data_IF_813373804807
#
_entry.id   IF_813373804807
#
_cell.length_a   1.000
_cell.length_b   1.000
_cell.length_c   1.000
_cell.angle_alpha   90.00
_cell.angle_beta   90.00
_cell.angle_gamma   90.00
#
_symmetry.space_group_name_H-M   'P 1'
#
loop_
_entity.id
_entity.type
_entity.pdbx_description
1 polymer ?
#
# COMPACT_ATOMS: atom_id res chain seq x y z
N UNK A 1 -20.29 -13.92 4.88
CA UNK A 1 -19.59 -12.77 3.19
C UNK A 1 -18.32 -13.10 3.04
N UNK A 2 -18.06 -13.47 1.95
CA UNK A 2 -16.61 -13.73 1.71
C UNK A 2 -15.60 -12.37 1.94
N UNK A 3 -14.04 -12.94 2.45
CA UNK A 3 -13.15 -11.61 2.87
C UNK A 3 -12.91 -11.12 1.27
N UNK A 4 -13.00 -9.52 1.32
CA UNK A 4 -12.85 -8.60 0.54
C UNK A 4 -11.45 -7.52 1.17
N UNK A 5 -10.74 -7.53 0.22
CA UNK A 5 -9.64 -6.75 0.52
C UNK A 5 -9.03 -6.07 -0.81
N UNK A 6 -9.55 -5.78 -1.70
CA UNK A 6 -9.06 -5.42 -3.15
C UNK A 6 -10.17 -4.80 -3.66
N UNK A 7 -10.26 -3.60 -4.18
CA UNK A 7 -10.75 -3.10 -5.41
C UNK A 7 -10.06 -2.93 -6.78
N UNK A 8 -10.34 -3.52 -7.62
CA UNK A 8 -9.40 -3.67 -9.25
C UNK A 8 -10.87 -2.70 -10.04
N UNK A 9 -9.67 -1.33 -10.37
CA UNK A 9 -10.65 -0.56 -11.64
C UNK A 9 -10.40 -0.81 -12.66
N UNK A 10 -11.83 -1.02 -13.91
CA UNK A 10 -11.76 -1.23 -15.14
C UNK A 10 -12.37 -0.50 -15.82
N UNK A 11 -12.20 -0.76 -17.41
CA UNK A 11 -12.93 0.09 -18.16
C UNK A 11 -13.68 -0.77 -19.02
N UNK A 12 -15.27 -0.23 -19.37
CA UNK A 12 -16.01 -1.50 -20.50
C UNK A 12 -14.92 -1.24 -21.62
N UNK A 13 -14.04 -0.45 -22.14
CA UNK A 13 -13.32 -0.46 -23.30
C UNK A 13 -14.66 -0.39 -24.17
N UNK A 14 -15.48 0.75 -24.46
CA UNK A 14 -16.40 1.62 -25.10
C UNK A 14 -15.95 3.06 -25.69
N UNK A 15 -16.23 3.42 -27.06
CA UNK A 15 -15.74 4.71 -26.90
C UNK A 15 -16.44 5.68 -25.92
N UNK A 16 -15.59 6.77 -25.77
CA UNK A 16 -15.98 7.81 -25.59
C UNK A 16 -17.07 8.68 -25.38
N UNK A 17 -17.80 8.71 -24.91
CA UNK A 17 -19.21 9.27 -24.55
C UNK A 17 -20.60 8.29 -24.93
N UNK A 18 -20.21 7.20 -25.33
CA UNK A 18 -20.98 6.29 -25.50
C UNK A 18 -21.69 5.37 -24.08
N UNK A 19 -22.90 5.96 -24.02
CA UNK A 19 -23.65 5.26 -23.06
C UNK A 19 -23.26 3.92 -23.17
N UNK A 20 -23.42 2.95 -21.61
CA UNK A 20 -23.16 1.47 -21.71
C UNK A 20 -24.11 1.08 -20.25
N UNK A 21 -25.10 0.57 -20.61
CA UNK A 21 -25.69 -0.08 -19.23
C UNK A 21 -25.46 -1.32 -18.73
N UNK A 22 -25.83 -1.75 -17.53
CA UNK A 22 -25.47 -3.21 -17.00
C UNK A 22 -25.85 -4.19 -17.97
N UNK A 23 -27.68 -4.33 -18.23
CA UNK A 23 -27.96 -5.47 -19.05
C UNK A 23 -27.33 -5.23 -20.12
N UNK A 24 -26.39 -4.36 -20.61
CA UNK A 24 -25.66 -4.45 -22.20
C UNK A 24 -24.72 -5.29 -21.68
N UNK A 25 -23.83 -5.17 -20.61
CA UNK A 25 -22.46 -5.42 -20.43
C UNK A 25 -22.81 -7.04 -19.62
N UNK A 26 -23.37 -6.97 -19.29
CA UNK A 26 -24.43 -8.97 -18.66
C UNK A 26 -24.51 -9.56 -20.51
N UNK A 27 -25.18 -8.89 -20.86
CA UNK A 27 -25.20 -9.37 -22.65
C UNK A 27 -24.02 -9.93 -22.84
N UNK A 28 -23.06 -8.99 -22.52
CA UNK A 28 -21.61 -9.62 -23.65
C UNK A 28 -20.92 -10.53 -22.84
N UNK A 29 -21.03 -10.33 -21.99
CA UNK A 29 -20.08 -11.55 -20.67
C UNK A 29 -21.07 -12.86 -21.16
N UNK A 30 -22.47 -13.08 -21.42
CA UNK A 30 -22.90 -13.65 -21.30
C UNK A 30 -22.84 -14.91 -22.70
N UNK A 31 -22.26 -13.80 -23.86
CA UNK A 31 -22.08 -14.29 -25.15
C UNK A 31 -20.42 -14.25 -25.50
N UNK A 32 -20.12 -14.15 -24.12
CA UNK A 32 -18.58 -15.22 -23.89
C UNK A 32 -18.85 -16.54 -23.32
N UNK A 33 -20.19 -17.18 -22.47
CA UNK A 33 -19.96 -18.02 -21.56
C UNK A 33 -19.97 -17.85 -20.25
N UNK A 34 -20.31 -16.46 -20.02
CA UNK A 34 -19.84 -16.64 -18.51
C UNK A 34 -21.46 -16.63 -17.98
N UNK A 35 -21.73 -16.69 -16.76
CA UNK A 35 -22.92 -16.40 -15.88
C UNK A 35 -23.64 -15.57 -15.89
N UNK A 36 -23.05 -14.36 -16.36
CA UNK A 36 -23.49 -13.05 -16.21
C UNK A 36 -22.42 -12.02 -16.33
N UNK A 37 -22.70 -10.54 -15.90
CA UNK A 37 -21.92 -9.55 -14.91
C UNK A 37 -20.59 -10.05 -14.66
N UNK A 38 -19.39 -9.59 -15.17
CA UNK A 38 -18.35 -10.15 -13.98
C UNK A 38 -18.43 -9.12 -13.41
N UNK A 39 -18.35 -7.74 -13.67
CA UNK A 39 -18.25 -6.81 -12.37
C UNK A 39 -19.33 -6.21 -11.28
N UNK A 40 -19.03 -5.80 -10.16
CA UNK A 40 -19.57 -5.54 -9.28
C UNK A 40 -20.77 -4.67 -9.18
N UNK A 41 -19.92 -3.40 -9.70
CA UNK A 41 -20.21 -2.06 -9.73
C UNK A 41 -20.01 -1.26 -11.15
N UNK A 42 -20.64 -0.63 -11.73
CA UNK A 42 -21.06 0.03 -12.90
C UNK A 42 -20.94 1.63 -12.77
N UNK A 43 -20.03 2.37 -12.53
CA UNK A 43 -20.03 3.74 -12.84
C UNK A 43 -19.59 4.48 -13.98
N UNK A 44 -21.47 4.61 -14.60
CA UNK A 44 -21.79 5.43 -15.94
C UNK A 44 -21.48 6.53 -15.84
N UNK A 45 -21.87 7.20 -17.61
CA UNK A 45 -21.23 8.41 -17.58
C UNK A 45 -21.53 9.57 -16.94
N UNK A 46 -22.58 9.71 -15.80
CA UNK A 46 -22.73 10.22 -15.34
C UNK A 46 -22.48 10.29 -13.94
N UNK A 47 -22.04 9.28 -13.69
CA UNK A 47 -21.02 9.25 -12.01
C UNK A 47 -22.08 8.40 -11.44
N UNK A 48 -23.16 7.83 -11.72
CA UNK A 48 -24.22 6.85 -11.08
C UNK A 48 -23.50 5.73 -10.89
N UNK A 49 -23.51 4.78 -10.07
CA UNK A 49 -23.27 3.67 -9.56
C UNK A 49 -24.35 2.44 -9.76
N UNK A 50 -23.77 1.78 -10.04
CA UNK A 50 -25.07 0.75 -10.53
C UNK A 50 -24.75 -0.73 -10.21
N UNK A 51 -25.61 -1.32 -9.58
CA UNK A 51 -25.04 -3.10 -9.39
C UNK A 51 -25.19 -4.04 -10.28
N UNK A 52 -23.98 -4.79 -10.14
CA UNK A 52 -23.42 -5.69 -11.26
C UNK A 52 -24.07 -7.03 -10.26
N UNK A 53 -22.54 -7.98 -11.08
CA UNK A 53 -22.80 -8.66 -9.73
C UNK A 53 -23.03 -8.53 -8.40
N UNK A 54 -23.61 -9.94 -7.57
CA UNK A 54 -23.50 -9.52 -5.90
C UNK A 54 -22.13 -9.52 -5.65
N UNK A 55 -22.27 -9.03 -4.51
CA UNK A 55 -20.71 -8.62 -3.95
C UNK A 55 -20.60 -10.09 -3.12
N UNK A 56 -21.54 -10.83 -2.20
CA UNK A 56 -21.20 -11.95 -1.54
C UNK A 56 -21.01 -12.55 -3.16
N UNK A 57 -20.61 -13.06 -4.26
CA UNK A 57 -21.04 -13.86 -5.41
C UNK A 57 -18.98 -13.72 -5.64
N UNK A 58 -17.90 -14.55 -6.23
CA UNK A 58 -17.34 -14.30 -6.71
C UNK A 58 -17.43 -13.87 -8.11
N UNK A 59 -16.40 -12.74 -8.56
CA UNK A 59 -16.21 -11.87 -9.79
C UNK A 59 -15.87 -12.88 -11.07
N UNK A 60 -15.47 -11.99 -12.15
CA UNK A 60 -15.09 -12.72 -13.31
C UNK A 60 -14.79 -11.51 -13.71
N UNK A 61 -13.46 -10.85 -13.10
CA UNK A 61 -12.96 -9.16 -13.93
C UNK A 61 -12.13 -9.11 -14.06
N UNK A 62 -10.86 -10.25 -13.29
CA UNK A 62 -9.44 -10.34 -13.71
C UNK A 62 -8.81 -11.89 -12.97
N UNK A 63 -8.45 -12.45 -14.40
CA UNK A 63 -8.05 -13.99 -14.07
C UNK A 63 -7.13 -13.79 -12.76
N UNK A 64 -7.05 -15.13 -11.88
CA UNK A 64 -6.26 -15.14 -10.80
C UNK A 64 -6.20 -14.42 -9.74
N UNK A 65 -6.83 -12.98 -10.04
CA UNK A 65 -7.23 -12.34 -8.74
C UNK A 65 -8.65 -12.30 -7.91
N UNK A 66 -9.64 -12.81 -8.73
CA UNK A 66 -11.39 -12.99 -8.27
C UNK A 66 -12.12 -12.96 -6.93
N UNK A 67 -10.85 -13.63 -6.21
CA UNK A 67 -11.44 -14.48 -4.93
C UNK A 67 -11.79 -13.69 -4.21
N UNK A 68 -10.94 -12.21 -3.79
CA UNK A 68 -10.65 -11.12 -3.09
C UNK A 68 -11.03 -10.24 -2.80
N UNK A 69 -11.50 -10.29 -3.92
CA UNK A 69 -11.50 -8.58 -4.85
C UNK A 69 -12.94 -8.07 -5.41
N UNK A 70 -13.34 -6.82 -5.27
CA UNK A 70 -14.30 -6.36 -6.19
C UNK A 70 -14.04 -5.49 -7.12
N UNK A 71 -14.65 -6.01 -8.57
CA UNK A 71 -14.24 -5.31 -9.60
C UNK A 71 -15.59 -4.35 -9.51
N UNK A 72 -14.62 -3.03 -9.77
CA UNK A 72 -15.16 -1.81 -10.43
C UNK A 72 -15.07 -1.68 -11.96
N UNK A 73 -16.36 -1.06 -12.61
CA UNK A 73 -15.76 -0.80 -13.98
C UNK A 73 -16.49 0.90 -14.08
N UNK A 74 -15.86 1.24 -14.90
CA UNK A 74 -16.50 2.59 -15.38
C UNK A 74 -16.79 2.67 -16.94
N UNK A 75 -17.83 3.10 -17.62
CA UNK A 75 -18.55 3.68 -19.10
C UNK A 75 -17.51 3.81 -19.65
N UNK A 76 -15.98 3.70 -20.48
CA UNK A 76 -15.21 4.28 -21.41
C UNK A 76 -14.34 3.34 -21.85
N UNK A 77 -13.26 4.09 -22.16
CA UNK A 77 -11.77 3.25 -22.26
C UNK A 77 -11.81 3.20 -23.55
N UNK A 78 -11.88 3.71 -23.85
CA UNK A 78 -11.51 4.12 -25.82
C UNK A 78 -11.90 5.45 -26.30
N UNK A 79 -11.23 6.15 -27.17
CA UNK A 79 -11.37 7.24 -27.76
C UNK A 79 -12.19 7.67 -28.79
N UNK A 80 -12.92 7.90 -29.15
CA UNK A 80 -13.90 8.14 -30.25
C UNK A 80 -13.76 7.31 -31.52
N UNK A 81 -12.65 6.98 -31.77
CA UNK A 81 -11.80 6.10 -32.97
C UNK A 81 -12.35 5.23 -32.44
N UNK A 82 -12.58 4.47 -31.22
CA UNK A 82 -13.24 3.22 -31.15
C UNK A 82 -12.41 2.13 -30.55
N UNK A 83 -10.56 2.54 -31.18
CA UNK A 83 -9.36 1.56 -30.86
C UNK A 83 -8.43 1.83 -30.26
N UNK A 84 -8.07 3.03 -29.79
CA UNK A 84 -7.03 3.50 -28.93
C UNK A 84 -7.20 4.02 -27.68
N UNK A 85 -6.89 3.28 -26.95
CA UNK A 85 -6.90 3.02 -25.19
C UNK A 85 -6.59 4.12 -24.99
N UNK A 86 -7.76 4.93 -23.70
CA UNK A 86 -7.55 6.26 -23.32
C UNK A 86 -8.61 6.68 -22.19
N UNK A 87 -8.17 6.96 -20.96
CA UNK A 87 -9.07 7.69 -20.21
C UNK A 87 -9.62 8.61 -20.16
N UNK A 88 -11.02 8.14 -20.13
CA UNK A 88 -12.30 8.90 -21.36
C UNK A 88 -13.12 9.28 -19.69
N UNK A 89 -12.80 9.14 -18.76
CA UNK A 89 -13.90 9.49 -17.60
C UNK A 89 -14.24 11.36 -17.54
N UNK A 90 -15.15 11.15 -17.38
CA UNK A 90 -16.07 12.58 -16.88
C UNK A 90 -15.31 12.72 -15.58
N UNK A 91 -15.58 13.97 -15.18
CA UNK A 91 -15.40 14.75 -13.98
C UNK A 91 -16.66 13.82 -13.38
N UNK A 92 -17.76 13.94 -13.46
CA UNK A 92 -18.85 12.93 -12.54
C UNK A 92 -18.85 11.69 -12.49
N UNK A 93 -17.77 10.71 -13.54
CA UNK A 93 -17.39 9.58 -13.33
C UNK A 93 -16.25 9.43 -12.39
N UNK A 94 -15.43 10.64 -12.33
CA UNK A 94 -13.89 10.66 -11.24
C UNK A 94 -14.93 10.68 -9.76
N UNK A 95 -15.77 11.93 -9.86
CA UNK A 95 -16.75 11.99 -8.41
C UNK A 95 -17.11 10.36 -8.01
N UNK A 96 -18.04 9.73 -8.68
CA UNK A 96 -18.77 8.79 -8.86
C UNK A 96 -17.72 7.52 -8.50
N UNK A 97 -16.78 7.39 -9.39
CA UNK A 97 -15.75 6.55 -8.87
C UNK A 97 -15.14 6.85 -7.40
N UNK A 98 -14.40 8.21 -6.50
CA UNK A 98 -14.33 8.08 -5.62
C UNK A 98 -15.54 7.85 -4.15
N UNK A 99 -16.47 8.28 -4.73
CA UNK A 99 -17.87 7.83 -3.59
C UNK A 99 -17.76 6.16 -3.36
N UNK A 100 -17.94 5.12 -4.65
CA UNK A 100 -17.96 4.13 -4.77
C UNK A 100 -16.91 3.40 -4.02
N UNK A 101 -15.77 3.88 -4.18
CA UNK A 101 -14.36 3.03 -4.00
C UNK A 101 -14.20 3.65 -2.43
N UNK A 102 -14.33 4.94 -1.91
CA UNK A 102 -14.54 5.27 -0.26
C UNK A 102 -15.87 3.93 0.63
N UNK A 103 -16.76 4.51 -0.34
CA UNK A 103 -18.10 3.14 0.25
C UNK A 103 -17.80 1.83 0.42
N UNK A 104 -17.35 1.16 -0.62
CA UNK A 104 -16.79 -0.16 -0.39
C UNK A 104 -15.90 -0.60 0.28
N UNK A 105 -14.61 0.81 0.57
CA UNK A 105 -13.95 1.02 1.34
C UNK A 105 -13.58 0.49 2.90
N UNK A 106 -14.62 1.30 3.55
CA UNK A 106 -15.39 1.44 4.63
C UNK A 106 -16.25 0.20 5.34
N UNK A 107 -17.04 -0.41 4.38
CA UNK A 107 -17.66 -1.17 4.54
C UNK A 107 -17.37 -2.48 4.21
N UNK A 108 -16.28 -2.77 3.71
CA UNK A 108 -15.48 -4.17 3.54
C UNK A 108 -14.38 -3.96 4.00
N UNK A 109 -13.59 -2.89 4.91
CA UNK A 109 -12.33 -2.77 5.05
C UNK A 109 -11.41 -2.93 4.23
N UNK A 110 -11.67 -2.86 3.17
CA UNK A 110 -10.62 -2.78 1.58
C UNK A 110 -9.38 -1.89 2.12
N UNK A 111 -8.22 -2.89 1.57
CA UNK A 111 -6.73 -2.34 1.80
C UNK A 111 -6.16 -1.88 0.72
N UNK A 112 -6.99 -1.61 -0.58
CA UNK A 112 -6.15 -1.41 -1.68
C UNK A 112 -6.92 -1.57 -2.94
N UNK A 113 -6.87 -0.37 -3.60
CA UNK A 113 -7.00 0.11 -4.82
C UNK A 113 -6.56 -0.26 -6.05
N UNK A 114 -6.57 -0.80 -7.10
CA UNK A 114 -5.70 -1.33 -8.13
C UNK A 114 -6.21 -1.55 -9.54
N UNK A 115 -5.53 -1.26 -10.41
CA UNK A 115 -5.90 -1.32 -11.76
C UNK A 115 -5.61 -2.66 -12.62
N UNK A 116 -6.65 -3.13 -13.30
CA UNK A 116 -6.54 -4.65 -14.52
C UNK A 116 -5.08 -4.49 -15.18
N UNK A 117 -4.46 -3.17 -15.27
CA UNK A 117 -3.45 -3.15 -16.13
C UNK A 117 -2.37 -3.88 -15.20
N UNK A 118 -2.37 -3.65 -13.58
CA UNK A 118 -1.00 -4.17 -12.76
C UNK A 118 -0.93 -5.96 -12.87
N UNK A 119 -2.42 -6.41 -13.49
CA UNK A 119 -2.44 -7.82 -13.17
C UNK A 119 -2.21 -8.52 -14.74
N UNK A 120 -2.57 -7.87 -15.96
CA UNK A 120 -2.47 -8.51 -17.00
C UNK A 120 -1.47 -6.84 -18.02
N UNK A 121 -1.09 -7.41 -19.15
CA UNK A 121 -0.76 -6.21 -20.14
C UNK A 121 -1.47 -6.26 -20.67
N UNK A 122 -2.65 -4.99 -20.20
CA UNK A 122 -3.61 -4.64 -20.92
C UNK A 122 -3.34 -2.94 -20.50
N UNK A 123 -4.28 -2.17 -21.31
CA UNK A 123 -4.52 -0.96 -20.96
C UNK A 123 -5.63 -0.36 -19.85
N UNK A 124 -6.27 -1.09 -19.96
CA UNK A 124 -7.44 -0.77 -18.93
C UNK A 124 -6.92 -1.01 -17.43
N UNK A 125 -7.60 0.03 -16.63
CA UNK A 125 -8.44 1.33 -16.75
C UNK A 125 -8.05 2.20 -17.59
N UNK A 126 -7.09 2.26 -17.75
CA UNK A 126 -6.47 3.05 -19.18
C UNK A 126 -5.70 4.47 -18.27
N UNK A 127 -5.31 4.56 -16.80
CA UNK A 127 -4.65 5.35 -16.10
C UNK A 127 -4.01 4.23 -15.02
N UNK A 128 -3.01 4.80 -13.78
CA UNK A 128 -2.67 4.07 -12.72
C UNK A 128 -4.10 4.27 -11.68
N UNK A 129 -4.53 3.51 -11.16
CA UNK A 129 -5.75 3.31 -10.33
C UNK A 129 -5.75 3.59 -8.71
N UNK A 130 -3.93 2.84 -8.47
CA UNK A 130 -3.42 2.47 -7.53
C UNK A 130 -2.39 3.63 -6.87
N UNK A 131 -2.29 4.99 -8.19
CA UNK A 131 -1.40 6.24 -7.98
C UNK A 131 -2.44 6.80 -7.90
N UNK A 132 -3.68 6.77 -8.47
CA UNK A 132 -4.74 7.86 -8.46
C UNK A 132 -5.57 7.66 -7.20
N UNK A 133 -5.85 6.84 -6.26
CA UNK A 133 -6.50 6.33 -5.35
C UNK A 133 -5.55 5.98 -3.73
N UNK A 134 -4.61 6.25 -3.89
CA UNK A 134 -3.63 5.66 -2.98
C UNK A 134 -4.17 6.97 -1.58
N UNK A 135 -4.56 8.00 -2.20
CA UNK A 135 -5.22 8.96 -1.21
C UNK A 135 -6.30 8.56 -0.29
N UNK A 136 -6.75 7.59 -0.56
CA UNK A 136 -8.19 7.21 -0.08
C UNK A 136 -7.55 5.52 0.91
N UNK A 137 -6.52 5.62 1.08
CA UNK A 137 -5.47 4.96 2.60
C UNK A 137 -4.96 5.32 3.74
N UNK A 138 -5.23 7.25 3.91
CA UNK A 138 -4.45 7.84 4.90
C UNK A 138 -4.11 7.03 6.19
N UNK A 139 -4.31 5.87 6.82
CA UNK A 139 -3.74 4.87 7.35
C UNK A 139 -3.04 3.74 6.68
N UNK A 140 -2.40 3.98 6.14
CA UNK A 140 -0.80 3.26 5.74
C UNK A 140 -1.64 1.65 4.69
N UNK A 141 -2.37 1.61 4.35
CA UNK A 141 -3.14 0.60 3.14
C UNK A 141 -3.35 0.70 1.96
N UNK A 142 -1.92 0.59 1.46
CA UNK A 142 -1.86 0.27 -0.23
C UNK A 142 -1.24 0.69 -1.37
N UNK A 143 0.34 0.52 -0.78
CA UNK A 143 1.15 -0.06 -1.82
C UNK A 143 2.48 -0.62 -0.87
N UNK A 144 3.02 -1.75 -1.23
CA UNK A 144 3.90 -2.01 -2.34
C UNK A 144 4.13 -3.72 -2.50
N UNK A 145 4.42 -3.32 -4.14
CA UNK A 145 5.28 -4.66 -4.79
C UNK A 145 7.07 -4.36 -4.48
N UNK A 146 7.77 -4.79 -3.47
CA UNK A 146 8.78 -5.41 -3.61
C UNK A 146 8.82 -6.56 -2.67
N UNK A 147 9.13 -7.85 -3.31
CA UNK A 147 9.18 -9.03 -2.86
C UNK A 147 10.81 -8.82 -2.83
N UNK A 148 11.26 -8.58 -1.60
CA UNK A 148 12.90 -8.64 -1.32
C UNK A 148 12.75 -10.32 -1.31
N UNK A 149 13.49 -11.16 -2.11
CA UNK A 149 13.27 -12.48 -1.95
C UNK A 149 13.90 -12.96 -0.56
N UNK A 150 14.86 -12.04 0.21
CA UNK A 150 15.95 -12.47 1.41
C UNK A 150 14.48 -12.40 2.79
N UNK A 151 13.57 -11.47 2.53
CA UNK A 151 12.89 -11.23 3.64
C UNK A 151 13.38 -10.20 4.43
N UNK A 152 14.82 -9.07 4.38
CA UNK A 152 15.17 -8.34 4.30
C UNK A 152 14.72 -6.99 4.17
N UNK A 153 14.31 -5.63 5.48
CA UNK A 153 13.84 -4.44 4.63
C UNK A 153 15.20 -3.63 4.20
N UNK A 154 15.18 -2.47 3.44
CA UNK A 154 16.63 -1.97 3.29
C UNK A 154 15.88 -0.52 2.71
N UNK A 155 16.54 0.52 2.46
CA UNK A 155 16.47 1.34 1.44
C UNK A 155 16.02 1.23 0.27
N UNK A 156 15.00 1.79 -0.53
CA UNK A 156 14.32 1.46 -1.32
C UNK A 156 12.99 0.90 -1.41
N UNK A 157 13.01 -0.10 -0.46
CA UNK A 157 11.94 -1.15 -0.24
C UNK A 157 10.93 -0.59 -0.11
N UNK A 158 9.71 -0.80 0.06
CA UNK A 158 8.05 0.01 0.88
C UNK A 158 7.19 -1.24 0.99
N UNK A 159 6.47 -0.95 2.12
CA UNK A 159 4.96 -2.09 1.91
C UNK A 159 4.73 -1.61 3.13
N UNK A 160 3.55 -2.91 3.14
CA UNK A 160 3.33 -3.88 4.63
C UNK A 160 4.09 -3.96 5.73
N UNK A 161 5.55 -4.41 5.30
CA UNK A 161 6.57 -4.62 6.21
C UNK A 161 7.41 -3.43 6.68
N UNK A 162 7.40 -2.98 5.96
CA UNK A 162 8.01 -0.95 6.08
C UNK A 162 7.45 -0.29 7.05
N UNK A 163 6.05 -0.91 7.11
CA UNK A 163 5.09 0.42 7.02
C UNK A 163 4.76 -0.36 8.66
N UNK A 164 4.57 -1.76 9.15
CA UNK A 164 5.08 -2.49 10.26
C UNK A 164 6.18 -2.14 11.25
N UNK A 165 7.23 -1.89 10.12
CA UNK A 165 8.45 -1.47 11.13
C UNK A 165 8.58 0.38 11.35
N UNK A 166 8.14 0.48 10.32
CA UNK A 166 7.50 2.16 11.21
C UNK A 166 7.06 2.51 12.28
N UNK A 167 5.80 1.80 12.16
CA UNK A 167 4.88 2.15 13.42
C UNK A 167 5.61 1.04 14.83
N UNK A 168 6.42 0.38 14.33
CA UNK A 168 7.00 0.01 16.02
C UNK A 168 8.24 0.56 16.37
N UNK A 169 8.61 1.16 15.16
CA UNK A 169 9.95 2.17 15.68
C UNK A 169 8.98 3.65 16.43
N UNK A 170 7.96 3.98 15.89
CA UNK A 170 7.47 5.58 16.10
C UNK A 170 6.75 5.01 18.26
N UNK A 171 6.39 3.86 17.49
CA UNK A 171 5.81 3.49 19.06
C UNK A 171 6.62 3.07 20.19
N UNK A 172 7.81 2.59 19.80
CA UNK A 172 8.95 2.31 20.41
C UNK A 172 9.72 3.91 21.27
N UNK A 173 9.31 4.49 20.34
CA UNK A 173 10.56 5.98 20.25
C UNK A 173 9.43 6.90 21.83
N UNK A 174 7.56 6.11 21.28
CA UNK A 174 7.10 7.27 22.24
C UNK A 174 6.72 7.13 23.78
N UNK A 175 7.41 4.78 23.87
CA UNK A 175 7.42 4.73 24.97
C UNK A 175 8.76 4.96 25.53
N UNK A 176 9.58 5.13 25.10
CA UNK A 176 11.15 6.15 25.38
C UNK A 176 11.14 7.66 25.43
N UNK A 177 10.01 8.27 25.41
CA UNK A 177 10.19 9.52 25.67
C UNK A 177 11.02 10.22 24.24
N UNK A 178 11.04 9.51 23.12
CA UNK A 178 12.09 10.33 22.46
C UNK A 178 11.08 11.38 21.78
N UNK A 179 11.98 12.76 21.43
CA UNK A 179 10.95 13.38 20.87
C UNK A 179 10.88 13.46 19.62
N UNK A 180 11.42 12.46 18.35
CA UNK A 180 10.93 12.45 16.91
C UNK A 180 10.56 11.69 16.42
N UNK A 181 9.41 11.44 16.06
CA UNK A 181 8.07 10.30 16.43
C UNK A 181 8.63 10.43 14.42
N UNK A 182 8.30 8.98 14.36
CA UNK A 182 8.81 8.12 13.03
C UNK A 182 7.56 8.60 11.73
N UNK A 183 7.31 9.24 11.09
CA UNK A 183 6.35 9.35 9.34
C UNK A 183 5.95 7.75 9.35
N UNK A 184 4.48 8.00 9.48
CA UNK A 184 3.87 6.47 9.53
C UNK A 184 3.85 5.92 7.85
N UNK A 185 3.92 6.81 6.77
CA UNK A 185 4.00 6.62 5.57
C UNK A 185 4.87 6.48 5.15
N UNK A 186 5.07 6.36 3.46
CA UNK A 186 6.35 5.97 3.01
C UNK A 186 6.79 5.22 2.73
N UNK A 187 8.35 5.06 1.89
CA UNK A 187 8.72 3.57 1.70
C UNK A 187 10.26 3.65 2.49
N UNK A 188 11.24 2.77 2.37
CA UNK A 188 12.37 2.48 3.13
C UNK A 188 13.19 3.43 2.67
N UNK A 189 13.15 5.29 3.10
CA UNK A 189 13.58 5.87 2.78
C UNK A 189 15.15 6.18 3.54
N UNK A 190 15.78 7.17 3.28
CA UNK A 190 17.30 7.70 4.03
C UNK A 190 17.01 8.17 5.12
N UNK A 191 15.84 8.31 5.59
CA UNK A 191 15.38 8.88 7.27
C UNK A 191 15.04 7.21 8.14
N UNK A 192 14.05 6.76 7.08
CA UNK A 192 13.91 5.07 7.90
C UNK A 192 14.92 4.45 8.19
N UNK A 193 16.30 4.28 6.95
CA UNK A 193 17.01 3.69 7.20
C UNK A 193 18.65 4.56 8.39
N UNK A 194 18.42 5.98 8.76
CA UNK A 194 18.73 6.38 9.54
C UNK A 194 18.25 6.35 11.14
N UNK A 195 16.69 6.13 11.11
CA UNK A 195 16.19 5.55 12.23
C UNK A 195 16.19 4.13 12.48
N UNK A 196 16.39 3.32 11.63
CA UNK A 196 16.65 2.19 12.11
C UNK A 196 18.58 1.63 12.26
N UNK A 197 19.17 2.45 12.16
CA UNK A 197 20.81 2.73 12.51
C UNK A 197 20.34 3.19 13.91
N UNK A 198 19.97 3.69 14.11
CA UNK A 198 19.83 4.49 15.62
C UNK A 198 19.10 3.57 16.56
N UNK A 199 18.01 2.73 16.36
CA UNK A 199 17.85 1.42 17.01
C UNK A 199 18.72 0.69 17.02
N UNK A 200 19.09 0.03 15.75
CA UNK A 200 20.76 -0.93 16.08
C UNK A 200 21.17 -0.69 16.95
N UNK A 201 21.98 0.58 16.70
CA UNK A 201 22.85 1.45 18.12
C UNK A 201 22.63 1.46 19.41
N UNK A 202 21.25 1.63 19.85
CA UNK A 202 20.41 1.42 20.89
C UNK A 202 20.21 0.58 21.41
N UNK A 203 19.91 -0.60 21.23
CA UNK A 203 20.09 -2.46 21.30
C UNK A 203 21.51 -2.89 21.14
N UNK A 204 22.46 -2.32 20.84
CA UNK A 204 23.44 -2.93 20.70
C UNK A 204 24.13 -4.10 19.79
N UNK A 205 23.15 -3.98 18.76
CA UNK A 205 23.23 -5.09 17.26
C UNK A 205 24.49 -4.45 16.56
N UNK A 206 24.92 -5.27 15.18
CA UNK A 206 25.30 -4.25 13.75
C UNK A 206 24.24 -3.78 13.12
N UNK A 207 25.06 -2.79 13.15
CA UNK A 207 24.41 -1.47 12.68
C UNK A 207 24.46 -0.78 11.25
N UNK A 208 23.60 -1.57 10.38
CA UNK A 208 23.85 -1.51 9.19
C UNK A 208 22.55 -0.83 8.15
N UNK A 209 21.54 -0.60 8.49
CA UNK A 209 20.67 -0.03 8.92
C UNK A 209 19.63 -0.94 7.79
N UNK A 210 19.87 -2.25 7.62
CA UNK A 210 18.75 -3.48 7.24
C UNK A 210 18.00 -3.86 8.18
N UNK A 211 16.66 -4.01 8.08
CA UNK A 211 16.03 -4.46 8.90
C UNK A 211 15.83 -6.46 8.54
N UNK A 212 16.47 -7.32 9.13
CA UNK A 212 16.88 -8.56 8.97
C UNK A 212 16.34 -9.43 10.60
N UNK A 213 16.48 -10.62 10.78
CA UNK A 213 15.71 -11.56 11.75
C UNK A 213 15.70 -11.02 12.95
N UNK A 214 17.09 -10.61 13.20
CA UNK A 214 17.91 -10.21 14.62
C UNK A 214 16.81 -8.75 15.02
N UNK A 215 17.16 -7.73 14.05
CA UNK A 215 16.54 -6.70 14.20
C UNK A 215 14.88 -6.67 14.87
N UNK A 216 14.33 -7.38 14.19
CA UNK A 216 12.87 -8.10 14.41
C UNK A 216 13.08 -8.39 15.62
N UNK A 217 13.98 -9.49 16.24
CA UNK A 217 13.67 -9.90 17.75
C UNK A 217 13.57 -8.76 18.54
N UNK A 218 14.99 -8.00 18.52
CA UNK A 218 15.28 -6.71 19.33
C UNK A 218 14.11 -5.99 19.73
N UNK A 219 13.42 -5.53 18.22
CA UNK A 219 12.18 -4.59 18.38
C UNK A 219 10.80 -5.50 18.90
N UNK A 220 10.68 -6.77 19.22
CA UNK A 220 9.98 -7.27 20.10
C UNK A 220 10.34 -7.26 21.53
N UNK A 221 12.07 -7.32 22.00
CA UNK A 221 11.99 -7.55 23.34
C UNK A 221 11.92 -6.10 23.25
N UNK A 222 12.49 -4.94 22.63
CA UNK A 222 12.52 -3.44 23.01
C UNK A 222 10.83 -3.09 23.48
N UNK A 223 9.61 -3.36 22.26
CA UNK A 223 8.21 -3.15 22.95
C UNK A 223 7.94 -3.70 24.43
N UNK A 224 8.34 -4.75 24.56
CA UNK A 224 8.36 -5.65 25.99
C UNK A 224 8.39 -5.04 27.33
N UNK A 225 9.91 -3.97 26.90
CA UNK A 225 10.35 -3.13 27.62
C UNK A 225 11.61 -4.19 28.28
N UNK A 226 12.02 -5.43 27.73
CA UNK A 226 12.95 -6.44 27.83
C UNK A 226 14.86 -5.38 27.55
N UNK A 227 15.74 -5.68 28.10
CA UNK A 227 16.99 -5.74 28.28
C UNK A 227 17.48 -6.09 26.48
N UNK A 228 18.13 -5.83 25.28
CA UNK A 228 18.45 -6.78 24.38
C UNK A 228 19.17 -7.79 24.39
N UNK A 229 18.87 -8.47 23.92
CA UNK A 229 19.87 -9.66 23.62
C UNK A 229 21.20 -9.70 23.41
N UNK A 230 21.94 -10.02 24.74
CA UNK A 230 23.14 -10.34 24.98
C UNK A 230 23.40 -11.64 24.17
N UNK A 231 23.61 -11.09 22.82
CA UNK A 231 24.88 -11.96 22.09
C UNK A 231 26.33 -11.96 22.69
N UNK A 232 26.88 -12.83 23.66
CA UNK A 232 28.31 -12.42 24.31
C UNK A 232 29.15 -12.01 22.80
N UNK A 233 29.78 -10.77 23.15
CA UNK A 233 30.89 -10.88 21.53
C UNK A 233 31.66 -11.76 21.65
N UNK A 234 32.13 -12.39 20.72
CA UNK A 234 33.09 -13.11 20.30
C UNK A 234 34.71 -12.36 20.60
N UNK A 235 34.84 -11.17 20.91
CA UNK A 235 35.66 -10.61 21.38
C UNK A 235 35.74 -9.26 22.88
N UNK A 236 36.32 -9.69 23.49
CA UNK A 236 36.66 -9.03 24.79
C UNK A 236 37.15 -7.50 24.44
N UNK A 237 36.78 -6.59 23.83
CA UNK A 237 36.64 -5.14 24.25
C UNK A 237 35.54 -4.54 24.58
N UNK A 238 35.80 -4.39 26.33
CA UNK A 238 35.09 -3.47 26.89
C UNK A 238 34.79 -2.18 26.24
N UNK A 239 33.32 -1.99 26.08
CA UNK A 239 33.19 -0.63 25.47
C UNK A 239 33.54 0.73 25.83
N UNK A 240 34.65 1.30 25.13
CA UNK A 240 35.05 2.96 25.40
C UNK A 240 34.38 4.07 26.07
N UNK A 241 33.74 3.81 27.15
CA UNK A 241 32.79 4.95 27.56
C UNK A 241 33.34 6.08 27.63
N UNK A 242 34.57 6.60 27.81
CA UNK A 242 35.05 7.83 27.62
C UNK A 242 35.01 8.28 26.08
N UNK A 243 35.41 7.60 25.28
CA UNK A 243 35.26 8.32 23.92
C UNK A 243 33.46 8.54 23.28
N UNK A 244 32.71 7.98 23.84
CA UNK A 244 31.40 8.18 23.99
C UNK A 244 30.77 9.13 24.69
N UNK A 245 31.03 9.67 25.63
CA UNK A 245 31.20 10.85 26.79
C UNK A 245 31.87 11.99 25.91
N UNK A 246 32.68 11.80 25.24
CA UNK A 246 33.55 12.64 24.65
C UNK A 246 32.97 13.68 23.57
N UNK A 247 32.22 12.49 22.98
CA UNK A 247 31.43 13.10 21.37
C UNK A 247 30.10 13.69 21.69
N UNK A 248 29.03 13.06 22.90
CA UNK A 248 28.18 13.80 23.39
C UNK A 248 28.29 15.17 23.97
N UNK A 249 29.60 15.65 25.07
CA UNK A 249 30.03 16.93 25.38
C UNK A 249 30.24 17.93 23.92
N UNK A 250 30.93 17.60 23.05
CA UNK A 250 31.00 18.10 21.82
C UNK A 250 30.31 18.56 21.35
N UNK A 251 29.06 17.78 20.96
CA UNK A 251 27.50 18.03 20.58
C UNK A 251 26.74 19.25 21.32
N UNK A 252 26.71 18.92 22.46
CA UNK A 252 25.93 19.75 23.01
C UNK A 252 26.68 21.48 23.04
N UNK A 253 28.62 21.37 22.86
CA UNK A 253 29.29 22.68 23.09
C UNK A 253 28.94 23.72 21.40
N UNK A 254 28.71 22.84 20.21
CA UNK A 254 28.25 22.88 18.89
C UNK A 254 26.97 23.58 19.34
N UNK A 255 25.78 22.85 19.86
CA UNK A 255 24.33 23.49 19.79
C UNK A 255 24.09 24.86 20.98
N UNK A 256 25.20 25.15 21.35
CA UNK A 256 24.70 26.47 22.55
C UNK A 256 25.84 27.96 21.99
N UNK A 257 26.34 27.21 21.02
CA UNK A 257 26.98 28.67 20.47
C UNK A 257 26.31 28.93 19.05
N UNK A 258 25.48 28.80 18.79
CA UNK A 258 24.40 28.77 17.40
C UNK A 258 23.30 29.37 17.40
#
# INVERSE_FOLDING_TARGET
>A
MRPLTEIIVHCTATPEGRAVSVKEIDTWHRARGWSGIGYHRVIDLNGDSWQGRDLASVGAHCAGHNLRTIGVVYVGGLSKDGKTAKDTRTLSQKEGLIAELTNLRDRFNIQKVSGHNEYAAKACPCFNASAEYDHLFPEGRGIVVSKNPDGLLRRGDAGPDVHRWREDLDFYRDKIGHPYPVPLTGPFDHTLELVTMWFQKERGIQVDGIVGPQVLEEMKLALQGKPPFLAMPDNDEKPDTATALYHAEMIVKLLKTA
#
